data_IF_455928394084
#
_entry.id   IF_455928394084
#
_cell.length_a   1.000
_cell.length_b   1.000
_cell.length_c   1.000
_cell.angle_alpha   90.00
_cell.angle_beta   90.00
_cell.angle_gamma   90.00
#
_symmetry.space_group_name_H-M   'P 1'
#
loop_
_entity.id
_entity.type
_entity.pdbx_description
1 polymer ?
#
# COMPACT_ATOMS: atom_id res chain seq x y z
N UNK A 1 -22.56 19.53 -28.42
CA UNK A 1 -22.81 19.61 -27.38
C UNK A 1 -23.62 19.15 -26.39
N UNK A 2 -24.18 17.20 -26.13
CA UNK A 2 -25.32 17.09 -25.54
C UNK A 2 -25.13 17.47 -23.84
N UNK A 3 -25.82 18.56 -23.11
CA UNK A 3 -25.79 19.02 -22.02
C UNK A 3 -26.12 17.99 -21.10
N UNK A 4 -25.12 17.67 -19.65
CA UNK A 4 -25.54 16.92 -18.44
C UNK A 4 -26.91 16.67 -18.18
N UNK A 5 -28.00 17.43 -17.98
CA UNK A 5 -29.41 17.39 -17.76
C UNK A 5 -29.99 15.95 -18.75
N UNK A 6 -29.57 16.32 -20.31
CA UNK A 6 -30.06 15.22 -21.19
C UNK A 6 -29.44 14.15 -21.20
N UNK A 7 -27.98 14.14 -20.37
CA UNK A 7 -27.37 12.91 -20.53
C UNK A 7 -27.74 11.84 -19.06
N UNK A 8 -28.20 12.66 -18.02
CA UNK A 8 -29.21 12.41 -16.39
C UNK A 8 -30.44 11.55 -17.24
N UNK A 9 -30.93 12.33 -18.13
CA UNK A 9 -32.16 12.15 -18.78
C UNK A 9 -32.03 10.54 -19.25
N UNK A 10 -31.10 10.47 -20.47
CA UNK A 10 -30.77 9.38 -20.92
C UNK A 10 -30.70 8.19 -20.18
N UNK A 11 -30.15 8.50 -18.88
CA UNK A 11 -29.32 7.22 -18.03
C UNK A 11 -30.53 6.85 -16.76
N UNK A 12 -31.58 7.80 -16.64
CA UNK A 12 -32.75 7.72 -15.79
C UNK A 12 -33.77 6.58 -17.01
N UNK A 13 -33.74 6.87 -17.80
CA UNK A 13 -35.05 6.67 -18.97
C UNK A 13 -34.63 5.36 -19.39
N UNK A 14 -32.93 4.62 -19.24
CA UNK A 14 -33.11 3.58 -19.79
C UNK A 14 -31.66 3.04 -18.82
N UNK A 15 -31.88 2.74 -17.70
CA UNK A 15 -30.74 2.02 -16.41
C UNK A 15 -29.94 1.41 -17.20
N UNK A 16 -30.07 0.29 -17.77
CA UNK A 16 -29.39 -0.84 -18.79
C UNK A 16 -28.32 -0.26 -19.80
N UNK A 17 -28.35 0.86 -20.08
CA UNK A 17 -27.26 1.55 -20.47
C UNK A 17 -26.58 1.23 -19.48
N UNK A 18 -26.06 1.50 -18.22
CA UNK A 18 -24.68 1.51 -17.31
C UNK A 18 -25.00 0.07 -17.18
N UNK A 19 -26.24 -0.55 -16.24
CA UNK A 19 -26.28 -1.72 -15.66
C UNK A 19 -26.56 -3.24 -16.49
N UNK A 20 -26.19 -3.31 -18.00
CA UNK A 20 -26.99 -4.23 -18.64
C UNK A 20 -25.51 -4.92 -19.21
N UNK A 21 -25.56 -6.32 -19.21
CA UNK A 21 -24.29 -7.02 -19.50
C UNK A 21 -23.36 -5.90 -20.98
N UNK A 22 -24.02 -5.49 -22.00
CA UNK A 22 -23.45 -5.05 -23.39
C UNK A 22 -22.83 -3.35 -22.44
N UNK A 23 -23.03 -3.22 -21.56
CA UNK A 23 -22.78 -1.35 -20.51
C UNK A 23 -21.36 -0.98 -21.30
N UNK A 24 -21.51 -0.01 -22.58
CA UNK A 24 -20.05 0.38 -23.10
C UNK A 24 -20.02 1.69 -22.32
N UNK A 25 -18.64 2.08 -21.93
CA UNK A 25 -18.34 3.60 -21.75
C UNK A 25 -18.86 4.30 -22.12
N UNK A 26 -18.59 4.61 -23.71
CA UNK A 26 -18.94 5.48 -24.65
C UNK A 26 -20.60 5.88 -24.36
N UNK A 27 -21.35 5.31 -24.15
CA UNK A 27 -22.90 5.35 -24.06
C UNK A 27 -23.11 5.84 -22.51
N UNK A 28 -22.39 5.32 -21.37
CA UNK A 28 -22.58 5.64 -20.04
C UNK A 28 -21.97 6.98 -19.39
N UNK A 29 -20.73 7.19 -19.93
CA UNK A 29 -19.83 8.21 -19.35
C UNK A 29 -20.38 9.45 -20.15
N UNK A 30 -20.41 10.27 -19.48
CA UNK A 30 -20.97 11.78 -19.98
C UNK A 30 -19.74 12.66 -20.88
N UNK A 31 -18.50 12.00 -20.56
CA UNK A 31 -17.37 12.58 -20.86
C UNK A 31 -16.78 11.70 -22.19
N UNK A 32 -17.22 10.35 -22.63
CA UNK A 32 -16.90 9.35 -23.33
C UNK A 32 -15.29 8.66 -22.83
N UNK A 33 -15.06 9.15 -21.57
CA UNK A 33 -13.77 8.20 -21.39
C UNK A 33 -13.99 7.25 -21.01
N UNK A 34 -12.84 6.48 -20.52
CA UNK A 34 -13.47 4.73 -19.90
C UNK A 34 -13.27 4.87 -18.30
N UNK A 35 -14.25 3.77 -17.83
CA UNK A 35 -14.40 4.19 -16.35
C UNK A 35 -12.94 4.36 -15.64
N UNK A 36 -13.31 5.14 -14.75
CA UNK A 36 -11.79 5.88 -13.83
C UNK A 36 -11.40 4.36 -13.08
N UNK A 37 -12.74 3.32 -12.53
CA UNK A 37 -11.66 2.07 -11.80
C UNK A 37 -13.03 1.10 -12.21
N UNK A 38 -12.17 0.53 -13.14
CA UNK A 38 -12.96 -0.83 -13.69
C UNK A 38 -13.53 -1.88 -12.91
N UNK A 39 -12.17 -1.83 -11.64
CA UNK A 39 -12.27 -3.15 -10.63
C UNK A 39 -14.07 -2.68 -10.43
N UNK A 40 -14.49 -1.40 -9.63
CA UNK A 40 -15.69 -1.31 -9.15
C UNK A 40 -17.03 -1.60 -9.81
N UNK A 41 -16.33 -0.99 -10.87
CA UNK A 41 -17.62 -1.45 -11.79
C UNK A 41 -18.08 -2.59 -12.31
N UNK A 42 -16.70 -3.80 -12.41
CA UNK A 42 -17.20 -5.37 -12.66
C UNK A 42 -17.54 -6.07 -11.32
N UNK A 43 -17.01 -5.53 -10.20
CA UNK A 43 -17.37 -6.55 -8.74
C UNK A 43 -18.96 -6.16 -8.88
N UNK A 44 -19.43 -4.62 -9.37
CA UNK A 44 -20.67 -4.29 -8.92
C UNK A 44 -21.40 -5.37 -9.94
N UNK A 45 -21.12 -5.77 -11.16
CA UNK A 45 -21.87 -5.99 -12.45
C UNK A 45 -22.18 -7.90 -12.00
N UNK A 46 -20.75 -7.99 -11.40
CA UNK A 46 -20.81 -9.72 -10.47
C UNK A 46 -21.71 -9.88 -9.83
N UNK A 47 -22.16 -8.50 -9.28
CA UNK A 47 -23.03 -8.91 -8.18
C UNK A 47 -24.43 -8.32 -8.48
N UNK A 48 -24.78 -8.11 -9.06
CA UNK A 48 -26.04 -7.33 -10.00
C UNK A 48 -26.75 -8.67 -9.54
N UNK A 49 -26.94 -9.80 -9.60
CA UNK A 49 -28.05 -11.38 -9.86
C UNK A 49 -28.19 -10.64 -8.21
N UNK A 50 -27.64 -10.25 -7.16
CA UNK A 50 -27.77 -10.55 -5.89
C UNK A 50 -28.60 -8.88 -5.23
N UNK A 51 -28.31 -7.91 -6.40
CA UNK A 51 -28.53 -7.36 -5.93
C UNK A 51 -30.14 -6.59 -6.74
N UNK A 52 -31.17 -6.86 -6.43
CA UNK A 52 -32.65 -6.60 -6.81
C UNK A 52 -33.19 -5.45 -6.72
N UNK A 53 -32.24 -4.04 -5.90
CA UNK A 53 -33.21 -2.89 -5.94
C UNK A 53 -31.62 -2.23 -6.52
N UNK A 54 -30.66 -2.56 -6.87
CA UNK A 54 -29.72 -1.86 -7.61
C UNK A 54 -30.14 -0.36 -8.80
N UNK A 55 -31.25 -1.14 -9.76
CA UNK A 55 -31.68 -0.22 -10.84
C UNK A 55 -32.79 0.87 -9.87
N UNK A 56 -33.77 -0.22 -8.93
CA UNK A 56 -33.77 1.37 -8.45
C UNK A 56 -33.28 2.21 -7.43
N UNK A 57 -32.32 1.96 -6.72
CA UNK A 57 -31.28 2.71 -6.24
C UNK A 57 -30.86 3.89 -7.04
N UNK A 58 -30.41 2.97 -8.21
CA UNK A 58 -29.85 4.28 -9.06
C UNK A 58 -30.11 4.91 -9.64
N UNK A 59 -31.93 4.81 -10.63
CA UNK A 59 -32.76 5.54 -10.86
C UNK A 59 -33.12 6.43 -9.68
N UNK A 60 -33.54 6.03 -8.70
CA UNK A 60 -33.47 7.74 -7.84
C UNK A 60 -32.30 8.38 -7.17
N UNK A 61 -31.05 7.97 -7.24
CA UNK A 61 -30.29 8.68 -7.44
C UNK A 61 -29.89 9.54 -8.56
N UNK A 62 -29.86 9.09 -10.02
CA UNK A 62 -30.04 10.22 -10.83
C UNK A 62 -31.02 11.14 -10.71
N UNK A 63 -32.15 10.45 -10.39
CA UNK A 63 -33.70 12.33 -10.50
C UNK A 63 -33.01 12.73 -9.43
N UNK A 64 -32.47 12.65 -8.20
CA UNK A 64 -32.12 13.31 -7.04
C UNK A 64 -31.05 14.69 -7.20
N UNK A 65 -29.86 13.86 -8.21
CA UNK A 65 -29.15 14.50 -9.01
C UNK A 65 -29.58 15.56 -10.32
N UNK A 66 -30.32 15.03 -10.90
CA UNK A 66 -30.69 16.22 -11.55
C UNK A 66 -32.00 17.29 -11.46
N UNK A 67 -32.35 17.03 -10.22
CA UNK A 67 -32.87 17.92 -9.11
C UNK A 67 -32.05 19.13 -8.49
N UNK A 68 -30.62 18.73 -8.16
CA UNK A 68 -30.02 19.29 -7.28
C UNK A 68 -29.90 19.87 -8.61
N UNK A 69 -29.11 18.93 -9.80
CA UNK A 69 -28.73 20.17 -11.05
C UNK A 69 -29.46 21.38 -11.43
N UNK A 70 -30.58 21.11 -11.45
CA UNK A 70 -31.91 21.77 -11.98
C UNK A 70 -32.29 23.14 -10.91
N UNK A 71 -32.04 23.11 -9.48
CA UNK A 71 -31.62 24.04 -9.01
C UNK A 71 -30.73 24.51 -8.99
N UNK A 72 -29.72 24.26 -8.77
CA UNK A 72 -28.22 25.01 -8.89
C UNK A 72 -27.86 25.50 -9.88
N UNK A 73 -28.07 25.42 -11.28
CA UNK A 73 -28.36 25.58 -12.76
C UNK A 73 -29.34 27.01 -12.58
N UNK A 74 -30.65 27.01 -12.01
CA UNK A 74 -31.60 27.75 -12.21
C UNK A 74 -31.26 29.44 -11.56
N UNK A 75 -30.03 29.68 -10.76
CA UNK A 75 -29.67 30.51 -9.89
C UNK A 75 -28.49 30.57 -10.88
N UNK A 76 -28.07 30.31 -11.69
CA UNK A 76 -27.17 31.04 -13.07
C UNK A 76 -27.93 31.13 -14.77
N UNK A 77 -29.09 31.50 -14.60
CA UNK A 77 -30.12 31.70 -15.39
C UNK A 77 -29.71 33.21 -15.72
N UNK A 78 -29.45 33.43 -16.85
CA UNK A 78 -29.29 34.84 -17.39
C UNK A 78 -30.45 36.17 -16.70
N UNK A 79 -31.58 35.60 -16.34
CA UNK A 79 -32.24 36.42 -15.46
C UNK A 79 -31.84 36.44 -13.91
N UNK A 80 -31.02 36.01 -13.26
CA UNK A 80 -30.33 35.61 -11.87
C UNK A 80 -29.89 36.75 -11.74
N UNK A 81 -29.90 37.17 -10.00
CA UNK A 81 -29.20 38.06 -9.54
C UNK A 81 -27.33 38.03 -9.79
N UNK A 82 -27.03 36.70 -10.02
CA UNK A 82 -25.83 36.47 -9.90
C UNK A 82 -24.89 36.39 -10.86
N UNK A 83 -25.95 36.35 -12.15
CA UNK A 83 -25.14 36.79 -13.76
C UNK A 83 -25.46 38.65 -13.85
N UNK A 84 -26.02 39.25 -12.69
CA UNK A 84 -26.64 40.55 -13.09
C UNK A 84 -25.86 40.72 -12.41
N UNK A 85 -25.20 40.48 -11.24
CA UNK A 85 -24.28 41.19 -10.35
C UNK A 85 -23.29 41.97 -10.81
N UNK A 86 -23.14 43.06 -10.33
CA UNK A 86 -22.04 43.59 -11.15
C UNK A 86 -20.34 43.23 -10.50
N UNK A 87 -19.46 43.28 -11.37
CA UNK A 87 -17.93 42.96 -10.48
C UNK A 87 -17.79 43.58 -9.50
N UNK A 88 -18.20 44.68 -9.05
CA UNK A 88 -18.04 44.88 -7.66
C UNK A 88 -18.52 44.27 -6.40
N UNK A 89 -20.17 44.07 -6.84
CA UNK A 89 -21.32 43.26 -5.88
C UNK A 89 -20.01 42.16 -5.59
N UNK A 90 -20.28 40.98 -6.92
CA UNK A 90 -19.07 39.79 -6.50
C UNK A 90 -17.53 40.10 -5.60
N UNK A 91 -16.84 41.22 -5.97
CA UNK A 91 -15.72 41.39 -5.33
C UNK A 91 -16.06 41.58 -4.15
N UNK A 92 -16.79 42.51 -3.53
CA UNK A 92 -17.52 42.68 -2.21
C UNK A 92 -18.03 41.63 -1.67
N UNK A 93 -18.70 40.24 -2.06
CA UNK A 93 -18.95 39.06 -1.38
C UNK A 93 -17.91 38.25 -1.05
N UNK A 94 -16.76 38.07 -1.84
CA UNK A 94 -15.41 37.22 -2.10
C UNK A 94 -14.69 38.26 -1.23
N UNK A 95 -14.79 39.56 -1.06
CA UNK A 95 -14.30 40.36 0.32
C UNK A 95 -14.91 39.91 1.66
N UNK A 96 -15.82 39.33 1.49
CA UNK A 96 -16.44 39.51 2.61
C UNK A 96 -16.62 38.07 3.39
N UNK A 97 -16.58 36.68 2.78
CA UNK A 97 -16.48 35.58 2.31
C UNK A 97 -14.98 35.60 3.57
N UNK A 98 -13.88 36.11 2.92
CA UNK A 98 -12.42 36.12 3.28
C UNK A 98 -12.02 37.14 4.68
N UNK A 99 -12.96 37.82 4.79
CA UNK A 99 -12.58 39.13 5.85
C UNK A 99 -13.37 38.40 7.13
N UNK A 100 -13.87 37.24 7.17
CA UNK A 100 -14.24 36.42 7.97
C UNK A 100 -13.39 35.73 9.26
N UNK A 101 -12.19 35.74 9.00
CA UNK A 101 -11.15 35.33 9.43
C UNK A 101 -10.69 33.94 9.60
N UNK A 102 -12.01 32.98 9.59
CA UNK A 102 -12.02 31.86 10.03
C UNK A 102 -11.29 30.72 9.17
N UNK A 103 -11.31 31.33 7.73
CA UNK A 103 -10.53 30.59 6.53
C UNK A 103 -8.64 30.76 6.93
N UNK A 104 -8.50 31.90 7.51
CA UNK A 104 -7.06 31.99 7.97
C UNK A 104 -6.83 31.12 9.10
N UNK A 105 -7.67 32.15 10.36
CA UNK A 105 -7.57 30.55 11.42
C UNK A 105 -7.27 29.20 11.00
N UNK A 106 -8.18 28.90 10.71
CA UNK A 106 -8.27 27.32 9.89
C UNK A 106 -6.97 26.70 9.08
N UNK A 107 -6.50 27.74 8.00
CA UNK A 107 -5.47 27.07 7.48
C UNK A 107 -4.23 27.26 8.37
N UNK A 108 -3.92 27.97 9.41
CA UNK A 108 -2.78 28.02 10.78
C UNK A 108 -3.25 26.72 11.34
N UNK A 109 -4.41 26.82 11.91
CA UNK A 109 -4.45 25.33 12.87
C UNK A 109 -3.77 24.56 11.65
N UNK A 110 -4.18 24.01 10.48
CA UNK A 110 -4.13 22.95 9.93
C UNK A 110 -2.54 22.89 9.53
N UNK A 111 -1.54 23.92 9.57
CA UNK A 111 -0.69 23.95 9.01
C UNK A 111 0.20 23.94 10.50
N UNK A 112 -0.18 24.21 11.38
CA UNK A 112 0.60 23.61 12.68
C UNK A 112 0.19 21.98 13.00
N UNK A 113 -0.72 21.60 13.35
CA UNK A 113 -0.84 20.11 12.90
C UNK A 113 -0.18 19.32 12.08
N UNK A 114 -0.47 19.92 10.71
CA UNK A 114 0.67 18.92 9.87
C UNK A 114 2.07 19.33 9.95
N UNK A 115 2.74 19.94 10.60
CA UNK A 115 3.65 20.78 11.29
C UNK A 115 4.72 19.56 12.46
N UNK A 116 3.16 19.43 13.11
CA UNK A 116 3.75 18.78 14.83
C UNK A 116 3.70 17.31 14.19
N UNK A 117 2.86 16.78 13.48
CA UNK A 117 2.76 15.31 12.69
C UNK A 117 3.95 15.24 12.19
N UNK A 118 4.27 16.01 11.33
CA UNK A 118 5.89 15.73 10.32
C UNK A 118 6.92 15.52 11.31
N UNK A 119 7.07 16.39 12.38
CA UNK A 119 8.07 16.22 13.85
C UNK A 119 8.29 14.69 14.26
N UNK A 120 6.84 14.72 14.74
CA UNK A 120 6.36 13.51 15.59
C UNK A 120 6.97 12.31 14.75
N UNK A 121 6.42 11.86 13.19
CA UNK A 121 6.99 10.96 12.37
C UNK A 121 8.56 10.95 12.73
N UNK A 122 9.29 12.10 12.55
CA UNK A 122 10.79 11.98 12.21
C UNK A 122 11.46 11.64 13.36
N UNK A 123 10.61 11.96 14.76
CA UNK A 123 11.48 11.19 16.02
C UNK A 123 10.71 10.07 16.29
N UNK A 124 9.63 9.71 15.65
CA UNK A 124 9.55 7.99 15.68
C UNK A 124 10.25 7.21 14.51
N UNK A 125 10.57 7.61 13.62
CA UNK A 125 11.39 7.01 12.44
C UNK A 125 13.06 6.86 12.98
N UNK A 126 13.99 8.28 13.87
CA UNK A 126 15.03 8.25 14.97
C UNK A 126 15.15 6.93 15.64
N UNK A 127 13.61 6.86 16.35
CA UNK A 127 13.75 5.76 17.54
C UNK A 127 13.79 4.52 16.72
N UNK A 128 13.30 4.18 16.05
CA UNK A 128 13.48 2.72 15.09
C UNK A 128 14.78 2.36 14.59
N UNK A 129 15.52 3.68 14.25
CA UNK A 129 16.77 3.73 13.53
C UNK A 129 17.83 3.33 14.87
N UNK A 130 17.90 3.87 15.47
CA UNK A 130 18.61 3.64 16.64
C UNK A 130 17.93 2.61 17.61
N UNK A 131 17.06 1.66 17.75
CA UNK A 131 16.69 0.16 17.68
C UNK A 131 17.05 -0.47 16.72
N UNK A 132 16.96 -0.28 15.76
CA UNK A 132 17.56 -1.27 14.80
C UNK A 132 18.71 -1.34 14.53
N UNK A 133 19.87 -0.31 14.85
CA UNK A 133 21.22 -0.45 15.12
C UNK A 133 21.65 -1.19 16.33
N UNK A 134 20.81 -0.96 17.32
CA UNK A 134 21.17 -2.05 18.76
C UNK A 134 20.74 -3.09 18.58
N UNK A 135 19.84 -3.68 17.65
CA UNK A 135 19.34 -4.56 17.35
C UNK A 135 20.85 -5.61 16.53
N UNK A 136 21.40 -4.85 15.26
CA UNK A 136 22.52 -5.25 14.45
C UNK A 136 23.29 -5.60 14.80
N UNK A 137 23.61 -4.53 16.21
CA UNK A 137 25.20 -4.37 17.27
C UNK A 137 24.82 -5.63 17.85
N UNK A 138 23.79 -6.08 18.29
CA UNK A 138 23.47 -6.76 19.55
C UNK A 138 23.68 -8.49 18.79
N UNK A 139 22.94 -8.26 17.18
CA UNK A 139 23.29 -9.50 16.64
C UNK A 139 24.65 -9.89 15.93
N UNK A 140 25.68 -8.94 15.67
CA UNK A 140 26.81 -8.74 15.66
C UNK A 140 28.44 -9.11 16.64
N UNK A 141 27.67 -8.87 17.79
CA UNK A 141 28.46 -9.34 19.21
C UNK A 141 28.43 -10.32 19.28
N UNK A 142 26.95 -11.63 18.53
CA UNK A 142 26.94 -13.02 19.44
C UNK A 142 27.50 -13.79 18.31
N UNK A 143 28.55 -14.80 19.67
CA UNK A 143 29.56 -15.78 18.97
C UNK A 143 28.22 -16.70 18.23
N UNK A 144 28.38 -17.38 16.69
CA UNK A 144 27.64 -18.03 16.29
C UNK A 144 27.48 -19.73 17.14
N UNK A 145 26.46 -19.68 17.44
CA UNK A 145 26.39 -21.57 18.19
C UNK A 145 26.68 -22.42 16.92
N UNK A 146 27.59 -23.17 16.25
CA UNK A 146 27.33 -24.14 15.60
C UNK A 146 27.01 -25.33 16.41
N UNK A 147 27.29 -25.85 17.21
CA UNK A 147 26.65 -27.06 18.41
C UNK A 147 25.58 -27.29 18.20
N UNK A 148 24.68 -28.43 17.27
CA UNK A 148 23.53 -28.75 17.36
C UNK A 148 22.67 -30.12 18.62
N UNK A 149 24.44 -30.25 19.11
CA UNK A 149 23.92 -30.79 20.69
C UNK A 149 23.49 -29.62 21.95
N UNK A 150 24.35 -28.91 21.62
CA UNK A 150 23.96 -27.80 22.74
C UNK A 150 22.46 -27.31 22.67
N UNK A 151 21.78 -26.80 21.11
CA UNK A 151 21.02 -26.52 20.54
C UNK A 151 19.48 -27.56 21.38
N UNK A 152 19.88 -28.63 20.95
CA UNK A 152 19.11 -29.50 21.39
C UNK A 152 18.79 -29.73 22.69
N UNK A 153 19.28 -29.57 23.91
CA UNK A 153 19.14 -29.33 25.34
C UNK A 153 18.58 -28.26 25.38
N UNK A 154 17.49 -27.48 24.79
CA UNK A 154 16.60 -26.21 24.77
C UNK A 154 16.45 -25.52 26.02
N UNK A 155 18.22 -25.30 26.68
CA UNK A 155 18.45 -24.41 27.35
C UNK A 155 18.34 -22.92 27.16
N UNK A 156 18.31 -22.45 25.83
CA UNK A 156 18.60 -21.43 25.50
C UNK A 156 16.88 -20.79 25.94
N UNK A 157 17.44 -19.07 26.04
CA UNK A 157 16.18 -18.05 26.39
C UNK A 157 15.37 -17.58 24.41
N UNK A 158 14.41 -17.76 24.48
CA UNK A 158 13.97 -17.20 23.13
C UNK A 158 14.23 -15.77 22.46
N UNK A 159 14.77 -14.79 22.87
CA UNK A 159 15.38 -13.96 22.44
C UNK A 159 17.22 -14.17 21.93
N UNK A 160 17.54 -15.10 22.54
CA UNK A 160 18.78 -15.77 22.12
C UNK A 160 18.47 -16.16 20.92
N UNK A 161 17.69 -17.32 21.07
CA UNK A 161 17.41 -17.57 19.81
C UNK A 161 16.73 -17.00 18.57
N UNK A 162 16.55 -15.76 19.09
CA UNK A 162 16.20 -15.02 17.88
C UNK A 162 17.15 -14.42 17.23
N UNK A 163 18.37 -13.99 18.23
CA UNK A 163 19.54 -13.42 17.66
C UNK A 163 20.55 -14.00 17.03
N UNK A 164 20.76 -15.69 17.13
CA UNK A 164 20.87 -16.92 16.23
C UNK A 164 20.35 -17.13 15.36
N UNK A 165 19.13 -17.08 14.76
CA UNK A 165 18.71 -17.20 13.97
C UNK A 165 18.61 -15.58 12.79
N UNK A 166 18.91 -14.41 13.11
CA UNK A 166 19.12 -13.46 12.84
C UNK A 166 20.93 -13.62 12.31
N UNK A 167 21.65 -13.88 12.87
CA UNK A 167 22.91 -14.41 12.66
C UNK A 167 22.86 -14.61 11.56
N UNK A 168 22.53 -16.05 11.30
CA UNK A 168 22.56 -16.61 10.80
C UNK A 168 21.92 -16.63 9.34
N UNK A 169 20.75 -15.51 9.15
CA UNK A 169 20.20 -15.74 7.96
C UNK A 169 21.27 -13.72 7.04
N UNK A 170 21.69 -13.19 8.10
CA UNK A 170 22.65 -12.56 7.73
C UNK A 170 24.07 -12.97 6.69
N UNK A 171 24.22 -14.15 7.42
CA UNK A 171 25.55 -14.48 6.86
C UNK A 171 25.30 -15.12 5.36
N UNK A 172 24.11 -15.75 5.38
CA UNK A 172 23.84 -16.63 4.35
C UNK A 172 22.99 -15.85 3.37
N UNK A 173 22.89 -14.37 2.93
CA UNK A 173 22.43 -13.52 2.28
C UNK A 173 20.73 -14.28 1.85
N UNK A 174 20.22 -14.91 2.42
CA UNK A 174 19.10 -15.78 2.29
C UNK A 174 18.02 -15.24 2.40
N UNK A 175 17.46 -13.95 2.12
CA UNK A 175 16.25 -13.13 1.72
C UNK A 175 14.48 -14.33 1.89
N UNK A 176 14.99 -15.29 0.99
CA UNK A 176 13.85 -16.43 1.12
C UNK A 176 13.28 -16.80 2.68
N UNK A 177 14.68 -16.77 3.61
CA UNK A 177 13.72 -17.11 5.06
C UNK A 177 13.68 -15.99 6.09
N UNK A 178 13.30 -15.06 5.58
CA UNK A 178 12.89 -14.01 6.47
C UNK A 178 11.86 -13.32 6.74
N UNK A 179 10.87 -14.13 5.74
CA UNK A 179 9.41 -14.38 5.42
C UNK A 179 8.49 -15.38 6.66
N UNK A 180 9.59 -16.34 6.97
CA UNK A 180 9.00 -17.66 7.29
C UNK A 180 9.06 -17.44 8.83
N UNK A 181 10.12 -16.76 9.52
CA UNK A 181 10.81 -16.72 10.73
C UNK A 181 9.40 -15.83 11.70
N UNK A 182 9.02 -14.99 10.77
CA UNK A 182 7.69 -13.87 11.41
C UNK A 182 6.46 -14.50 11.53
N UNK A 183 6.51 -15.95 11.17
CA UNK A 183 5.44 -16.92 12.09
C UNK A 183 5.65 -17.60 12.86
N UNK A 184 6.88 -18.11 13.03
CA UNK A 184 7.57 -18.66 14.17
C UNK A 184 7.01 -18.81 15.30
N UNK A 185 6.12 -18.68 16.15
CA UNK A 185 6.30 -18.07 17.72
C UNK A 185 7.11 -18.90 18.47
N UNK A 186 6.86 -19.82 18.28
CA UNK A 186 6.93 -20.87 19.31
C UNK A 186 8.49 -21.44 19.67
N UNK A 187 8.82 -21.61 20.49
CA UNK A 187 10.64 -21.68 20.96
C UNK A 187 10.76 -23.15 20.20
N UNK A 188 9.87 -24.21 20.46
CA UNK A 188 10.67 -25.31 19.52
C UNK A 188 10.70 -25.57 18.23
N UNK A 189 9.80 -24.57 17.63
CA UNK A 189 9.94 -24.48 15.99
C UNK A 189 10.77 -23.87 15.55
N UNK A 190 11.49 -22.30 16.38
CA UNK A 190 12.46 -21.30 16.18
C UNK A 190 13.82 -22.95 16.24
N UNK A 191 14.03 -23.59 17.58
CA UNK A 191 15.27 -24.28 17.61
C UNK A 191 15.24 -25.53 16.85
N UNK A 192 14.02 -26.43 16.27
CA UNK A 192 14.04 -27.18 15.08
C UNK A 192 14.56 -26.29 13.66
N UNK A 193 14.56 -25.39 13.25
CA UNK A 193 14.77 -24.51 12.62
C UNK A 193 16.23 -23.44 12.31
N UNK A 194 16.41 -23.45 13.27
CA UNK A 194 17.96 -23.61 14.04
C UNK A 194 18.99 -24.37 13.35
N UNK A 195 18.47 -25.24 14.01
CA UNK A 195 19.13 -26.71 13.61
C UNK A 195 19.73 -27.16 12.28
N UNK A 196 18.18 -27.17 11.40
CA UNK A 196 18.23 -27.39 9.86
C UNK A 196 19.18 -25.78 9.19
N UNK A 197 18.89 -24.68 9.57
CA UNK A 197 20.10 -23.79 9.25
C UNK A 197 21.45 -24.33 9.43
N UNK A 198 21.81 -24.48 10.68
CA UNK A 198 23.10 -24.83 11.10
C UNK A 198 23.67 -26.55 10.14
N UNK A 199 22.83 -27.40 10.01
CA UNK A 199 23.02 -28.53 8.95
C UNK A 199 23.58 -28.25 7.64
N UNK A 200 22.91 -27.25 7.10
CA UNK A 200 23.27 -26.77 5.47
C UNK A 200 23.98 -26.04 5.51
N UNK A 201 24.28 -24.96 6.36
CA UNK A 201 25.53 -24.46 7.09
C UNK A 201 27.25 -25.49 6.57
N UNK A 202 27.19 -26.44 8.04
CA UNK A 202 28.11 -27.33 7.92
C UNK A 202 27.88 -28.35 6.40
N UNK A 203 26.96 -28.90 6.02
CA UNK A 203 27.17 -29.17 4.87
C UNK A 203 27.67 -28.45 3.72
N UNK A 204 27.59 -27.14 3.31
CA UNK A 204 27.92 -26.36 2.71
C UNK A 204 29.79 -25.96 2.36
N UNK A 205 30.12 -26.10 3.89
CA UNK A 205 31.74 -25.38 3.99
C UNK A 205 32.40 -26.91 3.27
N UNK A 206 31.70 -28.16 3.82
CA UNK A 206 32.28 -29.41 4.11
C UNK A 206 32.52 -29.43 1.68
N UNK A 207 31.13 -29.21 1.69
CA UNK A 207 31.46 -28.82 -0.38
C UNK A 207 32.09 -27.88 -0.64
N UNK A 208 32.32 -26.87 -0.14
CA UNK A 208 33.64 -25.87 -0.36
C UNK A 208 35.12 -26.46 -0.27
N UNK A 209 35.22 -26.93 1.02
CA UNK A 209 36.22 -27.33 1.54
C UNK A 209 36.95 -28.52 0.15
N UNK A 210 36.09 -29.51 -0.31
CA UNK A 210 36.43 -30.62 -1.35
C UNK A 210 36.90 -29.94 -2.32
N UNK A 211 35.92 -28.99 -3.13
CA UNK A 211 35.89 -27.95 -3.63
C UNK A 211 37.26 -27.47 -3.98
N UNK A 212 37.69 -26.93 -3.13
CA UNK A 212 39.39 -26.45 -2.62
C UNK A 212 40.48 -27.66 -3.15
N UNK A 213 40.18 -28.96 -2.31
CA UNK A 213 41.41 -29.57 -2.98
C UNK A 213 41.19 -30.33 -4.38
N UNK A 214 40.42 -30.20 -4.70
CA UNK A 214 39.98 -30.83 -6.31
C UNK A 214 40.75 -29.27 -7.29
N UNK A 215 40.47 -28.49 -7.01
CA UNK A 215 41.09 -27.31 -7.98
C UNK A 215 42.76 -27.29 -7.29
N UNK A 216 43.29 -27.71 -6.41
CA UNK A 216 44.59 -27.89 -6.24
C UNK A 216 45.63 -28.67 -6.81
N UNK A 217 44.39 -29.77 -7.30
CA UNK A 217 45.01 -31.19 -8.59
C UNK A 217 45.42 -30.78 -9.53
N UNK A 218 44.58 -29.72 -9.68
CA UNK A 218 44.56 -29.52 -11.78
C UNK A 218 45.72 -28.22 -12.22
N UNK A 219 46.62 -27.74 -10.96
CA UNK A 219 47.67 -27.03 -11.55
C UNK A 219 48.97 -27.39 -11.24
N UNK A 220 48.88 -28.83 -11.61
CA UNK A 220 50.41 -29.55 -11.30
C UNK A 220 50.93 -30.50 -12.73
N UNK A 221 50.38 -29.86 -14.34
CA UNK A 221 50.21 -30.78 -15.04
C UNK A 221 50.37 -29.61 -16.36
N UNK A 222 50.94 -28.44 -16.66
CA UNK A 222 51.34 -27.64 -17.46
C UNK A 222 52.95 -27.43 -17.01
N UNK A 223 53.80 -27.99 -16.93
CA UNK A 223 55.44 -27.41 -17.22
C UNK A 223 56.08 -28.84 -17.60
N UNK A 224 55.75 -29.61 -18.72
CA UNK A 224 57.00 -30.46 -19.87
C UNK A 224 56.45 -30.51 -21.21
N UNK A 225 56.69 -29.48 -21.89
CA UNK A 225 57.22 -29.58 -23.16
C UNK A 225 58.01 -28.23 -23.88
N UNK A 226 58.95 -28.09 -23.97
CA UNK A 226 59.95 -27.16 -24.58
C UNK A 226 60.92 -27.91 -24.98
#
# INVERSE_FOLDING_TARGET
MKGLKAHLWKLIANPDLVLGSEAQPEECMFDHYLWESPEGFYTIHSMKSQLPHLQEIFVAFFEGALETWEHFTAEYKASSWIVNATDAQKQMESCHLNASGQSRAWKVAQAQYDCERAAAKVVAKAAQVKQQEEHVRRVWEVEAILDIAIIQRHEFMVPMLDVQLAWHQDMQNNTSISGSLKKIEKKVDKVAFLIRIIEEYLSQQQQDAQEAVDKEDVEMDVDEEL
#
